data_IF_632997932251
#
_entry.id   IF_632997932251
#
_cell.length_a   1.000
_cell.length_b   1.000
_cell.length_c   1.000
_cell.angle_alpha   90.00
_cell.angle_beta   90.00
_cell.angle_gamma   90.00
#
_symmetry.space_group_name_H-M   'P 1'
#
loop_
_entity.id
_entity.type
_entity.pdbx_description
1 polymer ?
2 non-polymer ?
3 non-polymer ?
4 non-polymer ?
5 water ?
#
# COMPACT_ATOMS: atom_id res chain seq x y z
N UNK A 4 20.91 -0.49 -18.86
CA UNK A 4 20.37 -0.09 -17.52
C UNK A 4 21.21 1.07 -16.98
N UNK A 5 20.87 2.27 -17.48
CA UNK A 5 21.47 3.53 -17.02
C UNK A 5 20.89 3.96 -15.68
N UNK A 6 21.62 4.85 -15.01
CA UNK A 6 21.23 5.35 -13.69
C UNK A 6 19.81 5.87 -13.70
N UNK A 7 19.52 6.79 -14.61
CA UNK A 7 18.24 7.49 -14.61
C UNK A 7 17.10 6.54 -14.94
N UNK A 8 17.33 5.58 -15.84
CA UNK A 8 16.29 4.60 -16.15
C UNK A 8 16.05 3.65 -14.96
N UNK A 9 17.13 3.15 -14.36
CA UNK A 9 17.00 2.32 -13.17
C UNK A 9 16.23 3.04 -12.12
N UNK A 10 16.62 4.28 -11.85
CA UNK A 10 16.01 5.00 -10.76
C UNK A 10 14.53 5.17 -11.02
N UNK A 11 14.16 5.35 -12.29
CA UNK A 11 12.73 5.41 -12.67
C UNK A 11 11.99 4.11 -12.43
N UNK A 12 12.70 2.98 -12.50
CA UNK A 12 12.10 1.67 -12.23
C UNK A 12 11.72 1.50 -10.75
N UNK A 13 12.26 2.35 -9.89
CA UNK A 13 11.88 2.38 -8.48
C UNK A 13 12.23 1.15 -7.67
N UNK A 14 11.49 0.97 -6.57
CA UNK A 14 11.80 -0.05 -5.59
C UNK A 14 10.63 -0.97 -5.42
N UNK A 15 10.92 -2.27 -5.35
CA UNK A 15 9.90 -3.26 -5.09
C UNK A 15 10.27 -4.15 -3.92
N UNK A 16 9.29 -4.55 -3.13
CA UNK A 16 9.52 -5.50 -2.05
C UNK A 16 8.23 -6.22 -1.71
N UNK A 17 8.32 -7.20 -0.81
CA UNK A 17 7.16 -7.95 -0.35
C UNK A 17 6.54 -7.28 0.88
N UNK A 18 5.20 -7.27 0.93
CA UNK A 18 4.44 -6.75 2.07
C UNK A 18 3.17 -7.62 2.25
N UNK A 19 2.52 -7.52 3.41
CA UNK A 19 1.26 -8.22 3.62
C UNK A 19 0.17 -7.29 3.17
N UNK A 20 -0.78 -7.79 2.40
CA UNK A 20 -1.92 -6.98 1.97
C UNK A 20 -3.08 -7.23 2.92
N UNK A 21 -3.40 -6.24 3.74
CA UNK A 21 -4.36 -6.46 4.82
C UNK A 21 -5.82 -6.35 4.35
N UNK A 22 -6.14 -5.23 3.74
CA UNK A 22 -7.51 -4.99 3.24
C UNK A 22 -7.56 -3.76 2.37
N UNK A 23 -8.74 -3.58 1.75
CA UNK A 23 -9.05 -2.36 1.03
C UNK A 23 -10.47 -1.92 1.41
N UNK A 24 -10.63 -0.63 1.67
CA UNK A 24 -11.93 -0.10 2.06
C UNK A 24 -12.20 1.24 1.40
N UNK A 25 -13.44 1.42 0.97
CA UNK A 25 -13.83 2.67 0.38
C UNK A 25 -13.85 3.75 1.47
N UNK A 26 -13.34 4.92 1.13
CA UNK A 26 -13.15 5.99 2.12
C UNK A 26 -13.53 7.38 1.56
N UNK A 27 -14.80 7.63 1.29
CA UNK A 27 -15.23 8.94 0.76
C UNK A 27 -15.33 10.05 1.82
N UNK A 28 -14.98 11.27 1.43
CA UNK A 28 -15.14 12.47 2.27
C UNK A 28 -14.42 12.37 3.62
N UNK A 29 -13.32 11.60 3.66
CA UNK A 29 -12.46 11.51 4.85
C UNK A 29 -11.13 12.14 4.52
N UNK A 30 -10.46 12.71 5.51
CA UNK A 30 -9.07 13.16 5.30
C UNK A 30 -8.21 11.93 5.07
N UNK A 31 -6.99 12.13 4.57
CA UNK A 31 -6.06 11.01 4.36
C UNK A 31 -5.84 10.22 5.65
N UNK A 32 -5.43 10.91 6.75
CA UNK A 32 -5.28 10.17 8.00
C UNK A 32 -6.53 9.44 8.48
N UNK A 33 -7.72 10.04 8.32
CA UNK A 33 -8.97 9.34 8.65
C UNK A 33 -9.18 8.10 7.82
N UNK A 34 -8.83 8.19 6.53
CA UNK A 34 -8.96 7.05 5.61
C UNK A 34 -8.09 5.87 6.05
N UNK A 35 -6.82 6.14 6.32
CA UNK A 35 -5.93 5.08 6.77
C UNK A 35 -6.41 4.52 8.11
N UNK A 36 -6.84 5.41 9.01
CA UNK A 36 -7.36 4.94 10.29
C UNK A 36 -8.58 4.04 10.13
N UNK A 37 -9.45 4.39 9.19
CA UNK A 37 -10.65 3.61 8.91
C UNK A 37 -10.29 2.20 8.43
N UNK A 38 -9.37 2.13 7.49
CA UNK A 38 -8.90 0.85 6.97
C UNK A 38 -8.27 -0.03 8.06
N UNK A 39 -7.41 0.55 8.90
CA UNK A 39 -6.81 -0.20 9.97
C UNK A 39 -7.86 -0.72 10.96
N UNK A 40 -8.88 0.09 11.26
CA UNK A 40 -9.95 -0.36 12.16
C UNK A 40 -10.68 -1.57 11.60
N UNK A 41 -10.96 -1.53 10.31
CA UNK A 41 -11.61 -2.61 9.60
C UNK A 41 -10.75 -3.86 9.63
N UNK A 42 -9.46 -3.71 9.33
CA UNK A 42 -8.56 -4.87 9.30
C UNK A 42 -8.41 -5.50 10.67
N UNK A 43 -8.30 -4.67 11.70
CA UNK A 43 -8.10 -5.15 13.05
C UNK A 43 -9.39 -5.72 13.70
N UNK A 44 -10.56 -5.40 13.14
CA UNK A 44 -11.84 -5.91 13.63
C UNK A 44 -12.29 -7.18 12.93
N UNK A 45 -11.66 -7.50 11.79
CA UNK A 45 -12.07 -8.64 10.98
C UNK A 45 -11.69 -9.99 11.61
N UNK A 46 -12.26 -11.07 11.07
CA UNK A 46 -11.93 -12.41 11.52
C UNK A 46 -10.57 -12.82 11.00
N UNK A 50 -6.07 -15.28 6.66
CA UNK A 50 -4.68 -14.84 6.68
C UNK A 50 -4.41 -13.92 5.48
N UNK A 51 -3.84 -12.70 5.72
CA UNK A 51 -3.53 -11.78 4.63
C UNK A 51 -2.53 -12.36 3.64
N UNK A 52 -2.64 -11.97 2.39
CA UNK A 52 -1.74 -12.43 1.34
C UNK A 52 -0.43 -11.64 1.39
N UNK A 53 0.68 -12.29 1.08
CA UNK A 53 1.94 -11.59 0.79
C UNK A 53 1.88 -11.17 -0.68
N UNK A 54 2.07 -9.87 -0.94
CA UNK A 54 2.10 -9.34 -2.31
C UNK A 54 3.41 -8.64 -2.62
N UNK A 55 3.72 -8.57 -3.90
CA UNK A 55 4.86 -7.78 -4.35
C UNK A 55 4.37 -6.37 -4.56
N UNK A 56 5.09 -5.42 -3.96
CA UNK A 56 4.70 -4.01 -3.88
C UNK A 56 5.78 -3.17 -4.54
N UNK A 57 5.45 -2.58 -5.69
CA UNK A 57 6.40 -1.76 -6.41
C UNK A 57 5.97 -0.29 -6.42
N UNK A 58 6.91 0.59 -6.08
CA UNK A 58 6.72 2.05 -6.15
C UNK A 58 7.73 2.62 -7.15
N UNK A 59 7.24 3.29 -8.18
CA UNK A 59 8.10 3.82 -9.23
C UNK A 59 7.58 5.15 -9.74
N UNK A 60 8.30 5.68 -10.73
CA UNK A 60 7.86 6.87 -11.45
C UNK A 60 6.45 6.69 -12.01
N UNK A 61 6.05 5.47 -12.33
CA UNK A 61 4.74 5.19 -12.93
C UNK A 61 3.60 5.01 -11.90
N UNK A 62 3.92 5.05 -10.60
CA UNK A 62 2.91 4.84 -9.55
C UNK A 62 3.16 3.59 -8.73
N UNK A 63 2.09 2.94 -8.30
CA UNK A 63 2.20 1.73 -7.48
C UNK A 63 1.65 0.51 -8.22
N UNK A 64 2.38 -0.60 -8.20
CA UNK A 64 1.91 -1.85 -8.77
C UNK A 64 1.95 -2.94 -7.72
N UNK A 65 0.82 -3.62 -7.58
CA UNK A 65 0.64 -4.73 -6.63
C UNK A 65 0.43 -6.01 -7.43
N UNK A 66 1.20 -7.05 -7.13
CA UNK A 66 1.02 -8.34 -7.80
C UNK A 66 1.15 -9.52 -6.82
N UNK A 67 0.54 -10.64 -7.20
CA UNK A 67 0.66 -11.88 -6.46
C UNK A 67 0.38 -13.01 -7.47
N UNK A 68 1.14 -14.10 -7.36
CA UNK A 68 0.85 -15.28 -8.18
C UNK A 68 0.95 -16.54 -7.35
N UNK A 69 0.05 -17.47 -7.64
CA UNK A 69 0.05 -18.80 -7.04
C UNK A 69 -0.11 -19.78 -8.21
N UNK A 70 0.99 -20.45 -8.56
CA UNK A 70 1.06 -21.27 -9.77
C UNK A 70 0.83 -20.35 -10.96
N UNK A 71 -0.24 -20.60 -11.71
CA UNK A 71 -0.57 -19.81 -12.89
C UNK A 71 -1.75 -18.85 -12.63
N UNK A 72 -2.25 -18.78 -11.39
CA UNK A 72 -3.22 -17.75 -11.01
C UNK A 72 -2.48 -16.45 -10.71
N UNK A 73 -3.03 -15.31 -11.15
CA UNK A 73 -2.31 -14.04 -11.12
C UNK A 73 -3.21 -12.88 -10.70
N UNK A 74 -2.74 -12.12 -9.72
CA UNK A 74 -3.37 -10.88 -9.32
C UNK A 74 -2.46 -9.72 -9.72
N UNK A 75 -3.06 -8.66 -10.27
CA UNK A 75 -2.35 -7.42 -10.56
C UNK A 75 -3.26 -6.20 -10.56
N UNK A 76 -2.82 -5.14 -9.89
CA UNK A 76 -3.44 -3.81 -9.99
C UNK A 76 -2.35 -2.77 -10.03
N UNK A 77 -2.53 -1.78 -10.90
CA UNK A 77 -1.67 -0.66 -11.01
C UNK A 77 -2.44 0.61 -10.70
N UNK A 78 -1.79 1.51 -9.95
CA UNK A 78 -2.34 2.81 -9.52
C UNK A 78 -1.40 3.88 -10.05
N UNK A 79 -1.83 4.58 -11.12
CA UNK A 79 -0.99 5.63 -11.64
C UNK A 79 -0.74 6.75 -10.62
N UNK A 80 0.37 7.46 -10.77
CA UNK A 80 0.72 8.50 -9.82
C UNK A 80 -0.38 9.57 -9.65
N UNK A 81 -1.04 10.00 -10.71
CA UNK A 81 -2.10 11.03 -10.62
C UNK A 81 -3.34 10.56 -9.87
N UNK A 82 -3.43 9.25 -9.61
CA UNK A 82 -4.55 8.68 -8.89
C UNK A 82 -4.37 8.56 -7.37
N UNK A 83 -3.13 8.69 -6.91
CA UNK A 83 -2.76 8.49 -5.51
C UNK A 83 -2.86 9.81 -4.78
N UNK A 84 -3.67 9.87 -3.74
CA UNK A 84 -3.92 11.14 -3.06
C UNK A 84 -3.30 11.27 -1.69
N UNK A 85 -2.85 10.16 -1.11
CA UNK A 85 -2.33 10.15 0.26
C UNK A 85 -1.68 8.84 0.59
N UNK A 86 -0.66 8.90 1.45
CA UNK A 86 -0.15 7.71 2.12
C UNK A 86 0.43 8.05 3.50
N UNK A 87 0.28 7.11 4.44
CA UNK A 87 0.83 7.24 5.79
C UNK A 87 0.85 5.91 6.48
N UNK A 88 1.63 5.85 7.57
CA UNK A 88 1.56 4.75 8.51
C UNK A 88 0.26 4.96 9.30
N UNK A 89 -0.17 3.97 10.07
CA UNK A 89 -1.42 4.12 10.86
C UNK A 89 -1.26 5.30 11.81
N UNK A 90 -2.17 6.29 11.77
CA UNK A 90 -1.99 7.46 12.64
C UNK A 90 -2.19 7.20 14.13
N UNK A 91 -2.71 6.03 14.49
CA UNK A 91 -2.81 5.63 15.90
C UNK A 91 -1.70 4.68 16.36
N UNK A 92 -0.72 4.47 15.49
CA UNK A 92 0.44 3.61 15.76
C UNK A 92 0.06 2.18 16.08
N UNK A 93 -1.09 1.74 15.56
CA UNK A 93 -1.52 0.37 15.73
C UNK A 93 -0.73 -0.54 14.80
N UNK A 94 -0.44 -1.75 15.28
CA UNK A 94 0.37 -2.72 14.54
C UNK A 94 -0.42 -3.95 14.20
N UNK A 95 0.09 -4.70 13.23
CA UNK A 95 -0.47 -5.98 12.83
C UNK A 95 0.25 -7.09 13.59
N UNK A 96 -0.52 -8.04 14.12
CA UNK A 96 0.06 -9.15 14.84
C UNK A 96 0.12 -10.38 13.93
N UNK A 97 1.37 -10.76 13.63
CA UNK A 97 1.71 -11.87 12.73
C UNK A 97 1.39 -13.24 13.36
N UNK A 98 1.31 -14.30 12.55
CA UNK A 98 1.01 -15.63 13.14
C UNK A 98 1.95 -16.07 14.28
N UNK A 99 3.21 -15.63 14.24
CA UNK A 99 4.17 -15.91 15.33
C UNK A 99 4.06 -14.99 16.55
N UNK A 100 3.06 -14.11 16.56
CA UNK A 100 2.83 -13.23 17.71
C UNK A 100 3.65 -11.94 17.74
N UNK A 101 4.57 -11.78 16.78
CA UNK A 101 5.35 -10.55 16.66
C UNK A 101 4.51 -9.50 15.94
N UNK A 102 4.88 -8.21 16.05
CA UNK A 102 4.08 -7.14 15.44
C UNK A 102 4.81 -6.49 14.26
N UNK A 103 4.03 -5.94 13.35
CA UNK A 103 4.54 -5.25 12.14
C UNK A 103 3.82 -3.92 11.97
N UNK A 104 4.56 -2.90 11.58
CA UNK A 104 3.99 -1.60 11.30
C UNK A 104 3.01 -1.68 10.12
N UNK A 105 1.95 -0.89 10.23
CA UNK A 105 0.85 -0.78 9.24
C UNK A 105 0.98 0.52 8.48
N UNK A 106 0.77 0.48 7.16
CA UNK A 106 0.71 1.69 6.33
C UNK A 106 -0.34 1.50 5.21
N UNK A 107 -0.81 2.61 4.66
CA UNK A 107 -1.73 2.54 3.53
C UNK A 107 -1.54 3.67 2.57
N UNK A 108 -2.20 3.55 1.41
CA UNK A 108 -2.34 4.67 0.51
C UNK A 108 -3.77 4.72 0.04
N UNK A 109 -4.17 5.91 -0.35
CA UNK A 109 -5.51 6.17 -0.87
C UNK A 109 -5.36 6.49 -2.34
N UNK A 110 -6.18 5.85 -3.16
CA UNK A 110 -6.18 6.11 -4.60
C UNK A 110 -7.59 5.98 -5.18
N UNK A 111 -7.82 6.64 -6.31
CA UNK A 111 -9.04 6.39 -7.11
C UNK A 111 -9.10 4.93 -7.58
N UNK A 112 -10.29 4.33 -7.59
CA UNK A 112 -10.46 2.95 -8.05
C UNK A 112 -10.46 2.91 -9.57
N UNK A 113 -9.46 2.21 -10.18
CA UNK A 113 -9.28 2.22 -11.64
C UNK A 113 -10.55 2.02 -12.44
N UNK A 114 -11.40 1.05 -12.05
CA UNK A 114 -12.68 0.78 -12.73
C UNK A 114 -13.95 1.38 -12.11
N UNK A 115 -13.80 2.21 -11.06
CA UNK A 115 -14.90 3.03 -10.47
C UNK A 115 -14.27 4.36 -10.00
N UNK A 116 -13.82 5.19 -10.95
CA UNK A 116 -12.94 6.37 -10.74
C UNK A 116 -13.45 7.47 -9.79
N UNK A 117 -14.76 7.53 -9.59
CA UNK A 117 -15.39 8.44 -8.62
C UNK A 117 -15.09 7.96 -7.19
N UNK A 118 -14.68 6.69 -7.03
CA UNK A 118 -14.45 6.10 -5.69
C UNK A 118 -13.01 6.25 -5.21
N UNK A 119 -12.86 6.68 -3.96
CA UNK A 119 -11.57 6.73 -3.26
C UNK A 119 -11.50 5.52 -2.37
N UNK A 120 -10.40 4.76 -2.48
CA UNK A 120 -10.25 3.51 -1.77
C UNK A 120 -8.89 3.51 -1.07
N UNK A 121 -8.88 3.10 0.19
CA UNK A 121 -7.65 2.99 0.97
C UNK A 121 -7.20 1.54 0.97
N UNK A 122 -5.95 1.35 0.53
CA UNK A 122 -5.31 0.06 0.45
C UNK A 122 -4.33 -0.03 1.60
N UNK A 123 -4.48 -1.06 2.41
CA UNK A 123 -3.73 -1.18 3.69
C UNK A 123 -2.82 -2.38 3.71
N UNK A 124 -1.62 -2.17 4.25
CA UNK A 124 -0.55 -3.16 4.25
C UNK A 124 0.16 -3.23 5.59
N UNK A 125 0.88 -4.34 5.81
CA UNK A 125 1.85 -4.39 6.90
C UNK A 125 3.24 -4.74 6.36
N UNK A 126 4.23 -4.17 7.03
CA UNK A 126 5.66 -4.42 6.78
C UNK A 126 5.98 -5.88 6.98
N UNK A 127 6.93 -6.40 6.21
CA UNK A 127 7.43 -7.73 6.40
C UNK A 127 8.93 -7.71 6.76
N UNK A 128 9.66 -6.67 6.34
CA UNK A 128 11.12 -6.62 6.46
C UNK A 128 11.52 -5.30 7.17
N UNK A 129 12.24 -5.37 8.33
CA UNK A 129 12.66 -4.11 8.97
C UNK A 129 13.62 -3.30 8.12
N UNK A 130 14.20 -3.93 7.11
CA UNK A 130 15.10 -3.21 6.22
C UNK A 130 14.40 -2.63 4.99
N UNK A 131 13.12 -2.98 4.80
CA UNK A 131 12.25 -2.26 3.86
C UNK A 131 11.00 -1.91 4.65
N UNK A 132 11.15 -0.94 5.57
CA UNK A 132 10.12 -0.67 6.55
C UNK A 132 8.99 0.18 6.03
N UNK A 133 7.87 0.12 6.72
CA UNK A 133 6.67 0.87 6.33
C UNK A 133 6.96 2.36 6.11
N UNK A 134 7.75 2.99 7.00
CA UNK A 134 8.04 4.43 6.89
C UNK A 134 8.78 4.81 5.60
N UNK A 135 9.72 3.96 5.18
CA UNK A 135 10.47 4.18 3.94
C UNK A 135 9.54 4.08 2.72
N UNK A 136 8.64 3.10 2.74
CA UNK A 136 7.71 2.90 1.63
C UNK A 136 6.81 4.13 1.54
N UNK A 137 6.31 4.59 2.67
CA UNK A 137 5.51 5.81 2.69
C UNK A 137 6.30 6.98 2.12
N UNK A 138 7.57 7.13 2.51
CA UNK A 138 8.42 8.20 1.98
C UNK A 138 8.53 8.14 0.47
N UNK A 139 8.75 6.94 -0.05
CA UNK A 139 8.85 6.76 -1.51
C UNK A 139 7.53 7.11 -2.22
N UNK A 140 6.40 6.69 -1.67
CA UNK A 140 5.12 7.03 -2.29
C UNK A 140 4.93 8.55 -2.30
N UNK A 141 5.25 9.19 -1.18
CA UNK A 141 5.03 10.63 -1.09
C UNK A 141 5.96 11.37 -2.06
N UNK A 142 7.16 10.84 -2.30
CA UNK A 142 8.09 11.41 -3.27
C UNK A 142 7.52 11.34 -4.70
N UNK A 143 6.96 10.20 -5.09
CA UNK A 143 6.43 10.05 -6.46
C UNK A 143 5.12 10.80 -6.63
N UNK A 144 4.43 11.07 -5.52
CA UNK A 144 3.32 12.01 -5.51
C UNK A 144 3.86 13.44 -5.74
N UNK A 145 4.89 13.81 -4.98
CA UNK A 145 5.52 15.14 -5.07
C UNK A 145 6.05 15.43 -6.48
N UNK A 146 6.72 14.44 -7.07
CA UNK A 146 7.09 14.51 -8.48
C UNK A 146 5.84 14.62 -9.33
X LIG B 1 -1.05 -0.50 -16.56
X LIG B 1 -2.00 -1.03 -15.58
X LIG B 1 0.33 -0.53 -16.03
X LIG B 1 -1.12 -1.28 -17.81
X LIG B 1 -1.43 0.84 -16.86
X LIG C 1 -16.00 -3.49 -11.32
X LIG C 1 -14.92 -3.32 -10.35
X LIG C 1 -15.96 -2.40 -12.31
X LIG C 1 -15.84 -4.78 -11.99
X LIG C 1 -17.25 -3.47 -10.57
X LIG D 1 -10.57 -2.26 -10.55
X LIG D 1 -11.13 -3.33 -9.71
X LIG D 1 -9.22 -1.92 -10.06
X LIG D 1 -10.43 -2.67 -11.94
X LIG D 1 -11.42 -1.07 -10.42
X LIG E 1 10.71 -1.07 -1.28
X LIG E 1 11.50 -1.94 -1.72
X LIG E 1 11.13 -0.44 -0.29
X LIG E 1 9.35 -0.81 -1.89
X LIG F 1 -6.15 -14.48 -13.76
X LIG F 1 -5.87 -13.27 -13.74
X LIG F 1 -5.37 -15.25 -13.16
X LIG F 1 -7.36 -14.98 -14.47
X LIG G 1 10.94 2.76 9.57
X LIG G 1 10.94 3.53 8.39
X LIG G 1 9.61 2.03 9.73
X LIG G 1 8.56 2.94 9.64
X LIG G 1 9.59 1.29 11.06
X LIG G 1 9.25 -0.06 10.85
#
# INVERSE_FOLDING_TARGET
XSLSTAADLLRQGAACSVLYLTSVETESLTGPQAVARASSAALSCSPRPTPAVVHFKVSAQGITLTDNQRKLFFRRHYPVNSITFSSTDPQDRRWTNPDGTTSKIFGFVAKKPGSPWENVCHLFAELDPDQPAGAIVTFITKVMLGQRKEGHHHHHH
SO4 S O1 O2 O3 O4
SO4 S O1 O2 O3 O4
SO4 S O1 O2 O3 O4
ACT C O OXT CH3
ACT C O OXT CH3
GOL C1 O1 C2 O2 C3 O3
#
